data_IF_546812193922
#
_entry.id   IF_546812193922
#
_cell.length_a   1.000
_cell.length_b   1.000
_cell.length_c   1.000
_cell.angle_alpha   90.00
_cell.angle_beta   90.00
_cell.angle_gamma   90.00
#
_symmetry.space_group_name_H-M   'P 1'
#
loop_
_entity.id
_entity.type
_entity.pdbx_description
1 polymer ?
#
# COMPACT_ATOMS: atom_id res chain seq x y z
N UNK A 1 27.56 51.30 1.52
CA UNK A 1 26.36 49.67 1.56
C UNK A 1 27.83 48.47 1.05
N UNK A 2 27.77 48.09 2.13
CA UNK A 2 29.01 46.88 2.17
C UNK A 2 28.20 45.69 1.25
N UNK A 3 28.63 45.07 0.13
CA UNK A 3 28.00 43.87 -0.21
C UNK A 3 27.83 42.84 0.56
N UNK A 4 26.44 41.85 0.57
CA UNK A 4 26.40 41.15 1.39
C UNK A 4 27.28 39.85 1.53
N UNK A 5 28.33 39.22 0.95
CA UNK A 5 29.24 39.26 1.30
C UNK A 5 30.62 39.37 1.79
N UNK A 6 30.59 40.58 1.69
CA UNK A 6 31.81 40.69 3.22
C UNK A 6 31.21 41.63 4.17
N UNK A 7 29.95 41.83 4.25
CA UNK A 7 29.37 41.80 5.72
C UNK A 7 28.94 40.60 6.35
N UNK A 8 28.88 39.18 5.54
CA UNK A 8 29.17 37.57 6.32
C UNK A 8 30.33 37.23 6.61
N UNK A 9 31.64 37.69 5.44
CA UNK A 9 32.51 37.63 6.29
C UNK A 9 33.46 38.48 7.33
N UNK A 10 32.86 39.48 7.26
CA UNK A 10 33.02 40.38 8.85
C UNK A 10 32.28 40.12 9.84
N UNK A 11 31.13 39.02 9.66
CA UNK A 11 30.27 38.31 10.97
C UNK A 11 30.98 37.06 11.29
N UNK A 12 31.63 36.31 10.52
CA UNK A 12 32.01 34.84 10.36
C UNK A 12 33.31 34.55 10.54
N UNK A 13 34.03 35.62 10.23
CA UNK A 13 35.60 35.93 10.23
C UNK A 13 36.03 34.50 9.09
N UNK A 14 37.31 33.81 9.94
CA UNK A 14 37.84 32.81 9.31
C UNK A 14 36.85 31.77 9.13
N UNK A 15 36.13 30.82 9.93
CA UNK A 15 34.77 30.27 9.86
C UNK A 15 34.39 30.43 8.83
N UNK A 16 34.07 31.13 8.05
CA UNK A 16 33.33 30.97 6.36
C UNK A 16 34.59 30.39 5.24
N UNK A 17 36.23 30.45 5.81
CA UNK A 17 36.91 29.68 5.14
C UNK A 17 37.19 27.98 5.22
N UNK A 18 35.84 27.67 6.20
CA UNK A 18 36.49 26.07 6.19
C UNK A 18 34.71 25.89 7.09
N UNK A 19 33.67 25.97 5.95
CA UNK A 19 32.13 25.77 6.70
C UNK A 19 31.90 24.35 6.80
N UNK A 20 31.65 24.21 8.44
CA UNK A 20 31.84 22.94 9.30
C UNK A 20 30.98 22.15 8.52
N UNK A 21 32.00 20.62 7.77
CA UNK A 21 31.31 19.68 7.49
C UNK A 21 30.30 19.17 8.64
N UNK A 22 28.93 19.52 7.72
CA UNK A 22 28.35 18.77 8.89
C UNK A 22 27.76 17.36 8.34
N UNK A 23 28.40 16.41 9.02
CA UNK A 23 28.56 15.28 9.11
C UNK A 23 27.05 14.83 10.16
N UNK A 24 26.15 14.36 8.84
CA UNK A 24 24.66 14.40 9.56
C UNK A 24 24.94 13.37 10.64
N UNK A 25 24.52 13.14 11.97
CA UNK A 25 24.47 11.95 13.14
C UNK A 25 23.84 11.18 12.38
N UNK A 26 24.44 9.61 12.50
CA UNK A 26 23.88 8.71 12.39
C UNK A 26 22.77 8.76 12.37
N UNK A 27 21.36 8.71 12.14
CA UNK A 27 19.87 8.78 12.44
C UNK A 27 19.88 7.34 13.72
N UNK A 28 20.04 7.33 14.35
CA UNK A 28 19.35 5.97 15.63
C UNK A 28 18.09 5.86 14.68
N UNK A 29 17.66 4.72 14.53
CA UNK A 29 16.79 3.98 13.92
C UNK A 29 15.68 3.89 14.86
N UNK A 30 15.52 5.01 15.71
CA UNK A 30 14.55 4.68 17.11
C UNK A 30 13.45 3.64 16.59
N UNK A 31 12.90 2.71 17.11
CA UNK A 31 11.65 1.94 16.10
C UNK A 31 10.56 2.80 16.68
N UNK A 32 10.27 3.40 14.92
CA UNK A 32 9.00 4.39 14.89
C UNK A 32 7.79 3.64 15.32
N UNK A 33 7.24 4.26 16.51
CA UNK A 33 5.76 4.38 16.21
C UNK A 33 4.83 4.93 15.90
N UNK A 34 4.04 3.76 15.64
CA UNK A 34 2.84 3.89 15.01
C UNK A 34 1.93 4.74 15.03
N UNK A 35 1.43 5.83 14.67
CA UNK A 35 0.56 6.83 15.40
C UNK A 35 -0.89 6.43 14.47
N UNK A 36 -1.46 5.93 14.89
CA UNK A 36 -3.18 5.31 14.10
C UNK A 36 -4.27 7.14 14.69
N UNK A 37 -4.53 6.91 13.94
CA UNK A 37 -6.09 8.27 13.91
C UNK A 37 -6.86 7.33 14.93
N UNK A 38 -7.73 8.56 15.82
CA UNK A 38 -8.93 8.03 16.71
C UNK A 38 -9.38 7.26 15.32
N UNK A 39 -10.17 5.73 16.31
CA UNK A 39 -11.26 5.46 15.50
C UNK A 39 -12.93 6.45 15.68
N UNK A 40 -13.71 6.49 14.78
CA UNK A 40 -14.64 6.63 14.69
C UNK A 40 -15.37 5.36 15.97
N UNK A 41 -16.48 6.38 16.06
CA UNK A 41 -17.78 5.07 16.96
C UNK A 41 -18.57 4.08 16.39
N UNK A 42 -18.37 4.32 15.10
CA UNK A 42 -18.99 3.62 13.65
C UNK A 42 -18.77 3.81 12.60
N UNK A 43 -18.50 2.81 11.97
CA UNK A 43 -17.68 2.78 10.33
C UNK A 43 -18.99 3.21 9.61
N UNK A 44 -19.90 4.14 9.75
CA UNK A 44 -21.18 3.77 8.65
C UNK A 44 -20.34 4.74 7.29
N UNK A 45 -19.51 5.15 7.54
CA UNK A 45 -19.05 6.30 6.03
C UNK A 45 -17.92 5.49 5.23
N UNK A 46 -17.05 4.61 6.41
CA UNK A 46 -15.90 3.74 5.54
C UNK A 46 -16.99 2.46 4.62
N UNK A 47 -18.02 2.33 5.42
CA UNK A 47 -18.92 0.75 4.69
C UNK A 47 -19.65 1.45 3.59
N UNK A 48 -20.12 2.62 3.51
CA UNK A 48 -21.07 3.50 2.51
C UNK A 48 -19.92 3.46 1.39
N UNK A 49 -18.86 4.42 1.87
CA UNK A 49 -17.53 4.00 0.68
C UNK A 49 -17.39 2.60 -0.11
N UNK A 50 -17.22 1.93 0.70
CA UNK A 50 -16.69 0.46 0.11
C UNK A 50 -17.40 -0.01 -0.59
N UNK A 51 -19.11 -0.01 0.04
CA UNK A 51 -19.95 -0.86 -1.10
C UNK A 51 -20.63 0.03 -1.93
N UNK A 52 -20.38 1.41 -1.68
CA UNK A 52 -20.30 2.20 -3.34
C UNK A 52 -19.02 1.65 -4.21
N UNK A 53 -18.19 1.36 -4.01
CA UNK A 53 -16.85 0.48 -4.92
C UNK A 53 -17.15 -0.91 -5.05
N UNK A 54 -18.32 -1.44 -4.82
CA UNK A 54 -18.52 -2.89 -5.11
C UNK A 54 -18.14 -3.57 -3.84
N UNK A 55 -17.86 -3.82 -3.41
CA UNK A 55 -16.92 -4.11 -2.12
C UNK A 55 -18.37 -5.06 -0.98
N UNK A 56 -18.31 -6.46 -1.17
CA UNK A 56 -19.21 -6.63 -0.36
C UNK A 56 -19.23 -7.08 0.92
N UNK A 57 -20.44 -6.94 2.02
CA UNK A 57 -20.24 -6.37 2.88
C UNK A 57 -19.92 -7.29 4.03
N UNK A 58 -19.80 -8.60 3.63
CA UNK A 58 -18.98 -9.82 4.59
C UNK A 58 -17.44 -9.57 4.38
N UNK A 59 -17.16 -9.14 3.52
CA UNK A 59 -15.51 -8.70 3.41
C UNK A 59 -15.25 -7.52 4.20
N UNK A 60 -15.93 -6.93 4.36
CA UNK A 60 -15.98 -5.59 4.70
C UNK A 60 -15.98 -5.65 6.01
N UNK A 61 -17.01 -6.40 6.50
CA UNK A 61 -17.36 -6.89 8.06
C UNK A 61 -16.42 -7.90 9.50
N UNK A 62 -15.84 -8.59 7.85
CA UNK A 62 -14.28 -9.51 8.14
C UNK A 62 -13.12 -8.50 8.36
N UNK A 63 -13.34 -7.25 8.01
CA UNK A 63 -11.72 -6.46 8.06
C UNK A 63 -11.98 -5.67 9.45
N UNK A 64 -13.04 -5.50 9.18
CA UNK A 64 -13.51 -4.36 11.02
C UNK A 64 -13.69 -5.15 12.12
N UNK A 65 -14.10 -6.79 12.09
CA UNK A 65 -14.22 -7.43 13.03
C UNK A 65 -12.66 -7.76 13.81
N UNK A 66 -11.83 -8.28 12.35
CA UNK A 66 -10.39 -8.06 12.61
C UNK A 66 -9.30 -6.83 12.90
N UNK A 67 -9.81 -5.76 12.91
CA UNK A 67 -9.58 -4.81 13.43
C UNK A 67 -8.63 -4.09 11.92
N UNK A 68 -8.65 -4.64 10.78
CA UNK A 68 -7.68 -4.60 9.58
C UNK A 68 -8.38 -3.57 9.25
N UNK A 69 -9.53 -2.96 9.54
CA UNK A 69 -10.42 -1.81 8.81
C UNK A 69 -11.16 -0.71 9.79
N UNK A 70 -10.24 0.38 9.77
CA UNK A 70 -11.85 0.93 10.78
C UNK A 70 -11.94 2.67 9.78
N UNK A 71 -12.79 3.41 10.27
CA UNK A 71 -13.20 4.60 9.97
C UNK A 71 -12.59 5.56 11.05
N UNK A 72 -11.58 6.60 10.90
CA UNK A 72 -11.18 7.22 11.12
C UNK A 72 -12.12 8.88 11.93
N UNK A 73 -12.00 9.20 13.28
CA UNK A 73 -12.50 10.14 14.03
C UNK A 73 -12.15 11.48 13.74
N UNK A 74 -12.81 12.53 13.04
CA UNK A 74 -12.74 14.12 13.16
C UNK A 74 -13.10 14.83 12.04
N UNK A 75 -12.99 15.92 12.02
CA UNK A 75 -13.22 16.71 10.78
C UNK A 75 -13.42 16.18 9.28
N UNK A 76 -12.33 14.96 9.14
CA UNK A 76 -12.24 14.55 7.82
C UNK A 76 -12.39 12.99 8.21
N UNK A 77 -13.32 12.49 7.94
CA UNK A 77 -13.73 10.44 7.60
C UNK A 77 -12.42 10.26 6.67
N UNK A 78 -12.17 9.06 7.06
CA UNK A 78 -11.40 8.32 6.31
C UNK A 78 -11.58 6.75 6.82
N UNK A 79 -11.06 5.95 5.13
CA UNK A 79 -10.49 4.25 5.59
C UNK A 79 -9.55 4.07 5.91
N UNK A 80 -9.03 3.72 6.97
CA UNK A 80 -8.11 3.27 7.72
C UNK A 80 -7.72 1.78 7.58
N UNK A 81 -6.69 1.46 6.43
CA UNK A 81 -6.26 0.28 6.09
C UNK A 81 -5.12 0.05 6.80
N UNK A 82 -5.35 -1.11 8.19
CA UNK A 82 -4.56 -1.29 8.71
C UNK A 82 -3.25 -2.68 8.28
N UNK A 83 -2.31 -2.66 8.73
CA UNK A 83 -1.28 -3.63 8.25
C UNK A 83 -0.78 -4.25 9.94
N UNK A 84 -0.89 -5.47 9.92
CA UNK A 84 -0.37 -5.96 11.46
C UNK A 84 1.19 -7.08 11.00
N UNK A 85 1.87 -6.99 11.95
CA UNK A 85 2.78 -8.28 11.81
C UNK A 85 2.23 -10.03 12.23
N UNK A 86 3.02 -10.61 12.24
CA UNK A 86 2.67 -12.14 12.54
C UNK A 86 2.02 -12.25 14.01
N UNK A 87 2.49 -11.31 14.66
CA UNK A 87 2.13 -11.35 15.94
C UNK A 87 0.52 -10.54 16.32
N UNK A 88 -0.23 -9.84 15.37
CA UNK A 88 -1.43 -9.43 15.14
C UNK A 88 -1.30 -8.01 15.69
N UNK A 89 0.46 -7.37 15.82
CA UNK A 89 0.24 -6.16 15.78
C UNK A 89 0.44 -5.29 15.03
N UNK A 90 -0.02 -4.38 15.27
CA UNK A 90 -0.51 -2.96 14.33
C UNK A 90 0.95 -2.59 14.13
N UNK A 91 1.25 -1.95 12.68
CA UNK A 91 2.86 -1.68 12.34
C UNK A 91 2.75 -0.77 11.24
N UNK A 92 1.32 -0.85 10.59
CA UNK A 92 1.40 0.23 9.34
C UNK A 92 -0.36 0.30 8.90
N UNK A 93 -0.43 1.72 8.76
CA UNK A 93 -1.80 2.11 8.59
C UNK A 93 -1.70 3.00 6.88
N UNK A 94 -2.86 3.02 5.92
CA UNK A 94 -2.84 3.85 4.71
C UNK A 94 -4.39 4.33 5.03
N UNK A 95 -4.47 5.62 4.57
CA UNK A 95 -5.41 6.52 4.80
C UNK A 95 -6.19 6.59 3.23
N UNK A 96 -7.54 6.26 2.87
CA UNK A 96 -8.15 6.74 1.91
C UNK A 96 -9.43 7.84 2.30
N UNK A 97 -9.09 8.79 2.28
CA UNK A 97 -10.27 9.87 1.87
C UNK A 97 -11.39 9.61 1.55
N UNK A 98 -12.71 9.61 2.50
CA UNK A 98 -13.98 9.44 2.41
C UNK A 98 -14.54 10.94 1.51
N UNK A 99 -15.04 10.62 0.37
CA UNK A 99 -15.69 12.10 -0.25
C UNK A 99 -14.29 13.06 -0.62
N UNK A 100 -13.22 12.50 -0.67
CA UNK A 100 -12.20 13.07 -1.03
C UNK A 100 -11.15 12.80 -1.93
N UNK A 101 -9.87 13.09 -2.62
CA UNK A 101 -8.58 12.19 -3.26
C UNK A 101 -7.50 12.16 -2.12
N UNK A 102 -7.71 12.09 -1.15
CA UNK A 102 -6.70 12.20 -0.22
C UNK A 102 -6.36 10.69 -0.01
N UNK A 103 -4.95 10.62 -0.41
CA UNK A 103 -4.04 9.02 -0.14
C UNK A 103 -3.06 9.36 0.66
N UNK A 104 -3.19 8.38 1.67
CA UNK A 104 -1.39 8.72 2.93
C UNK A 104 -1.22 7.32 3.70
N UNK A 105 0.03 7.92 4.61
CA UNK A 105 0.41 6.67 5.21
C UNK A 105 0.04 7.39 6.88
N UNK A 106 -0.32 6.69 7.98
CA UNK A 106 0.31 7.21 9.14
C UNK A 106 1.39 7.76 9.35
N UNK A 107 1.83 8.23 10.20
CA UNK A 107 3.16 8.45 11.11
C UNK A 107 3.27 7.59 11.52
N UNK A 108 5.11 6.97 11.55
CA UNK A 108 5.60 5.83 11.93
C UNK A 108 4.88 4.16 11.41
N UNK A 109 4.27 4.69 10.63
CA UNK A 109 4.04 3.15 9.69
C UNK A 109 5.86 2.78 8.65
N UNK A 110 5.55 0.90 8.70
CA UNK A 110 6.47 0.86 8.62
C UNK A 110 5.83 -0.02 7.38
N UNK A 111 6.54 0.06 6.13
CA UNK A 111 6.15 -0.68 4.80
C UNK A 111 6.22 -1.76 4.99
N UNK A 112 6.90 -2.57 5.98
CA UNK A 112 7.32 -4.10 6.18
C UNK A 112 5.98 -4.79 6.25
N UNK A 113 4.97 -4.34 6.35
CA UNK A 113 3.75 -4.80 7.28
C UNK A 113 2.56 -4.64 6.53
N UNK A 114 2.25 -4.36 5.81
CA UNK A 114 1.51 -3.57 4.58
C UNK A 114 0.25 -4.22 4.73
N UNK A 115 -1.00 -3.57 4.40
CA UNK A 115 -2.16 -4.38 4.66
C UNK A 115 -2.40 -5.46 3.79
N UNK A 116 -2.79 -6.63 4.77
CA UNK A 116 -3.15 -8.09 4.11
C UNK A 116 -3.88 -8.93 5.05
N UNK A 117 -4.31 -9.98 4.47
CA UNK A 117 -5.09 -10.71 4.61
C UNK A 117 -4.70 -12.27 4.81
N UNK A 118 -3.77 -12.76 6.08
CA UNK A 118 -3.29 -13.94 5.73
C UNK A 118 -4.06 -15.33 5.50
N UNK A 119 -3.88 -16.45 4.75
CA UNK A 119 -4.75 -17.74 5.17
C UNK A 119 -3.84 -18.57 6.31
N UNK A 120 -4.84 -19.26 6.66
CA UNK A 120 -4.66 -20.47 7.68
C UNK A 120 -3.42 -21.73 6.99
N UNK A 121 -3.48 -22.18 5.80
CA UNK A 121 -3.04 -23.14 5.00
C UNK A 121 -3.33 -22.90 3.91
N UNK A 122 -2.11 -22.53 3.06
CA UNK A 122 -2.10 -21.90 1.58
C UNK A 122 -0.87 -21.71 1.46
N UNK A 123 -0.02 -22.07 0.04
CA UNK A 123 0.88 -21.77 -0.52
C UNK A 123 1.11 -20.70 -1.45
N UNK A 124 -0.22 -20.09 -1.48
CA UNK A 124 -0.31 -19.25 -2.75
C UNK A 124 -0.61 -17.91 -2.04
N UNK A 125 0.57 -17.17 -2.60
CA UNK A 125 0.45 -15.36 -2.14
C UNK A 125 -0.42 -14.28 -3.29
N UNK A 126 -1.51 -13.83 -3.29
CA UNK A 126 -2.05 -12.84 -4.43
C UNK A 126 -1.57 -11.69 -3.79
N UNK A 127 -0.51 -11.12 -4.66
CA UNK A 127 -0.39 -9.51 -4.44
C UNK A 127 -0.69 -8.58 -5.38
N UNK A 128 -1.19 -7.51 -4.58
CA UNK A 128 -1.88 -6.30 -4.93
C UNK A 128 -1.36 -5.14 -5.05
N UNK A 129 -1.31 -4.01 -6.18
CA UNK A 129 -1.15 -2.67 -5.28
C UNK A 129 -2.02 -1.66 -4.24
N UNK A 130 -2.74 -2.14 -4.00
CA UNK A 130 -3.59 -1.61 -3.21
C UNK A 130 -4.57 -2.40 -2.35
N UNK A 131 -5.29 -1.59 -1.15
CA UNK A 131 -5.95 -2.80 0.07
C UNK A 131 -7.71 -2.43 -0.75
N UNK A 132 -7.68 -1.83 -1.50
CA UNK A 132 -9.46 -1.69 -2.44
C UNK A 132 -9.03 -2.57 -3.29
N UNK A 133 -7.96 -3.06 -4.30
CA UNK A 133 -7.84 -3.86 -5.17
C UNK A 133 -7.64 -5.05 -4.45
N UNK A 134 -7.23 -5.72 -3.52
CA UNK A 134 -7.33 -6.64 -2.55
C UNK A 134 -8.59 -7.27 -1.87
N UNK A 135 -9.58 -6.06 -1.54
CA UNK A 135 -10.92 -6.11 -1.11
C UNK A 135 -11.95 -6.99 -2.74
N UNK A 136 -11.74 -5.65 -3.26
CA UNK A 136 -12.28 -6.49 -5.02
C UNK A 136 -11.89 -7.48 -5.44
N UNK A 137 -10.92 -8.09 -5.39
CA UNK A 137 -11.06 -9.51 -5.36
C UNK A 137 -11.10 -10.24 -4.52
N UNK A 138 -11.31 -10.34 -3.78
CA UNK A 138 -12.00 -10.84 -2.20
C UNK A 138 -13.28 -11.13 -2.92
N UNK A 139 -14.00 -10.16 -3.27
CA UNK A 139 -15.44 -9.94 -2.94
C UNK A 139 -15.95 -11.09 -4.54
N UNK A 140 -14.68 -10.30 -5.78
CA UNK A 140 -15.27 -11.22 -6.59
C UNK A 140 -14.96 -12.81 -6.73
N UNK A 141 -14.26 -13.05 -5.72
CA UNK A 141 -14.02 -14.56 -5.65
C UNK A 141 -14.97 -14.98 -5.13
N UNK A 142 -15.80 -14.45 -3.93
CA UNK A 142 -16.96 -14.87 -3.26
C UNK A 142 -17.98 -14.52 -4.27
N UNK A 143 -18.15 -13.35 -5.36
CA UNK A 143 -19.47 -13.81 -6.44
C UNK A 143 -19.20 -14.96 -7.16
N UNK A 144 -18.17 -15.55 -7.55
CA UNK A 144 -17.65 -16.73 -7.99
C UNK A 144 -17.75 -18.16 -7.58
N UNK A 145 -18.35 -18.04 -6.27
CA UNK A 145 -18.44 -19.10 -5.04
C UNK A 145 -17.75 -19.62 -4.53
N UNK A 146 -16.09 -18.79 -4.53
CA UNK A 146 -15.06 -19.42 -3.78
C UNK A 146 -14.99 -18.86 -2.50
N UNK A 147 -13.98 -19.98 -2.03
CA UNK A 147 -13.76 -19.21 -0.53
C UNK A 147 -12.40 -17.86 -0.89
N UNK A 148 -12.90 -16.67 -0.38
CA UNK A 148 -11.95 -15.53 -0.47
C UNK A 148 -10.49 -16.07 0.36
N UNK A 149 -11.30 -16.15 1.40
CA UNK A 149 -10.30 -16.47 2.64
C UNK A 149 -8.83 -17.81 2.06
N UNK A 150 -9.41 -18.43 1.61
CA UNK A 150 -7.77 -19.51 0.85
C UNK A 150 -6.83 -19.25 0.95
N UNK A 151 -6.88 -18.10 0.35
CA UNK A 151 -5.32 -17.98 -0.23
C UNK A 151 -4.81 -16.42 0.36
N UNK A 152 -3.41 -16.22 0.49
CA UNK A 152 -2.74 -15.28 1.28
C UNK A 152 -3.17 -13.86 -0.04
N UNK A 153 -3.43 -12.81 0.77
CA UNK A 153 -3.70 -11.55 0.25
C UNK A 153 -2.63 -10.38 0.87
N UNK A 154 -1.93 -10.21 -0.18
CA UNK A 154 -1.12 -9.02 0.05
C UNK A 154 -1.64 -7.61 -0.60
N UNK A 155 -1.26 -6.24 -0.20
CA UNK A 155 -1.14 -5.12 -0.51
C UNK A 155 0.25 -4.48 -0.26
N UNK A 156 1.20 -4.08 -1.66
CA UNK A 156 2.37 -3.42 -1.56
C UNK A 156 1.76 -2.25 -1.24
N UNK A 157 0.88 -1.37 -0.53
CA UNK A 157 0.69 0.37 -0.26
C UNK A 157 1.43 1.18 -1.01
N UNK A 158 1.01 0.63 -2.46
CA UNK A 158 0.89 1.75 -3.65
C UNK A 158 1.99 1.38 -4.56
N UNK A 159 1.99 1.87 -5.74
CA UNK A 159 2.91 1.57 -7.01
C UNK A 159 4.47 1.25 -6.28
N UNK A 160 4.49 -0.08 -6.85
CA UNK A 160 6.30 -0.29 -7.17
C UNK A 160 6.56 0.05 -8.54
N UNK A 161 7.57 1.11 -7.97
CA UNK A 161 8.66 1.64 -9.48
C UNK A 161 9.81 0.75 -9.43
N UNK A 162 9.95 -0.06 -10.66
CA UNK A 162 11.72 -0.60 -10.89
C UNK A 162 12.12 0.53 -11.13
N UNK A 163 13.50 0.02 -11.09
CA UNK A 163 14.69 0.85 -11.58
C UNK A 163 14.68 0.41 -13.33
N UNK A 164 15.34 1.58 -13.86
CA UNK A 164 15.69 1.50 -15.40
C UNK A 164 16.11 0.06 -16.08
N UNK A 165 16.81 -0.53 -15.21
CA UNK A 165 16.77 -2.20 -15.32
C UNK A 165 16.77 -2.53 -14.66
N UNK A 166 15.77 -3.58 -14.45
CA UNK A 166 14.46 -4.31 -14.33
C UNK A 166 15.48 -5.16 -13.05
N UNK A 167 16.45 -5.94 -13.54
CA UNK A 167 17.44 -6.53 -13.14
C UNK A 167 17.75 -6.14 -11.69
N UNK A 168 17.96 -4.96 -11.54
CA UNK A 168 18.55 -4.09 -10.28
C UNK A 168 16.96 -3.75 -9.12
N UNK A 169 16.11 -4.08 -9.74
CA UNK A 169 15.19 -3.29 -8.95
C UNK A 169 15.19 -4.18 -7.63
N UNK A 170 14.89 -3.47 -6.74
CA UNK A 170 14.45 -4.26 -5.32
C UNK A 170 13.16 -5.07 -4.82
N UNK A 171 13.09 -5.75 -4.68
CA UNK A 171 11.91 -6.58 -4.16
C UNK A 171 11.15 -5.53 -3.03
N UNK A 172 9.75 -5.27 -3.21
CA UNK A 172 9.07 -4.17 -2.34
C UNK A 172 9.40 -4.98 -0.54
N UNK A 173 9.31 -4.11 0.21
CA UNK A 173 9.66 -4.33 1.01
C UNK A 173 8.50 -5.58 2.14
N UNK A 174 7.03 -4.90 1.46
CA UNK A 174 6.34 -5.88 2.25
C UNK A 174 6.10 -7.08 2.05
N UNK A 175 6.20 -7.36 0.72
CA UNK A 175 6.61 -8.70 0.30
C UNK A 175 8.07 -9.23 0.82
N UNK A 176 8.88 -9.13 0.96
CA UNK A 176 10.04 -9.65 1.37
C UNK A 176 9.90 -10.09 2.85
N UNK A 177 9.15 -9.32 3.54
CA UNK A 177 8.93 -9.35 4.81
C UNK A 177 7.83 -10.20 4.79
N UNK A 178 6.40 -10.62 4.08
CA UNK A 178 5.56 -11.29 4.21
C UNK A 178 5.80 -12.56 3.83
N UNK A 179 7.11 -12.57 2.73
CA UNK A 179 7.52 -14.22 2.61
C UNK A 179 8.13 -14.87 3.46
N UNK A 180 8.87 -14.04 4.65
CA UNK A 180 9.41 -14.33 5.69
C UNK A 180 9.00 -14.88 6.84
N UNK A 181 7.36 -14.50 6.72
CA UNK A 181 7.03 -14.36 8.01
C UNK A 181 5.88 -15.59 7.47
N UNK A 182 5.60 -15.61 6.41
CA UNK A 182 5.15 -16.86 5.30
C UNK A 182 5.77 -18.06 4.88
N UNK A 183 6.90 -18.82 5.28
CA UNK A 183 7.54 -19.76 4.43
C UNK A 183 6.95 -21.20 3.73
N UNK A 184 6.04 -21.20 4.30
CA UNK A 184 5.02 -21.78 3.15
C UNK A 184 4.33 -21.67 1.92
N UNK A 185 4.77 -20.33 1.61
CA UNK A 185 4.22 -19.71 0.64
C UNK A 185 5.26 -20.19 -0.93
N UNK A 186 4.80 -21.49 -1.83
CA UNK A 186 5.58 -21.51 -3.06
C UNK A 186 4.95 -20.72 -4.15
N UNK A 187 4.00 -19.86 -4.46
CA UNK A 187 3.68 -19.46 -5.65
C UNK A 187 3.03 -17.96 -5.29
N UNK A 188 3.25 -17.11 -6.03
CA UNK A 188 3.43 -16.04 -6.12
C UNK A 188 2.50 -15.25 -7.22
N UNK A 189 1.22 -14.53 -7.10
CA UNK A 189 0.47 -14.54 -8.05
C UNK A 189 0.04 -12.96 -8.48
N UNK A 190 0.48 -11.96 -8.89
CA UNK A 190 1.11 -10.55 -9.35
C UNK A 190 -0.31 -10.68 -10.00
N UNK A 191 -1.37 -9.45 -9.39
CA UNK A 191 -2.28 -9.08 -9.07
C UNK A 191 -2.35 -7.19 -9.46
N UNK A 192 -1.21 -7.07 -10.23
CA UNK A 192 -1.18 -5.48 -10.56
C UNK A 192 -2.42 -5.14 -11.32
N UNK A 193 -2.05 -3.86 -11.35
CA UNK A 193 -2.86 -2.95 -12.30
C UNK A 193 -2.58 -3.37 -14.09
N UNK A 194 -3.53 -3.17 -14.52
CA UNK A 194 -3.23 -3.53 -16.10
C UNK A 194 -3.40 -2.34 -17.11
N UNK A 195 -2.16 -1.23 -16.11
CA UNK A 195 -1.32 -0.30 -17.05
C UNK A 195 -0.01 -0.74 -17.37
N UNK A 196 0.68 0.58 -18.23
CA UNK A 196 2.18 0.29 -18.29
C UNK A 196 2.97 0.13 -17.32
N UNK A 197 2.45 0.96 -15.84
CA UNK A 197 3.10 1.06 -14.77
C UNK A 197 3.45 -0.30 -14.22
N UNK A 198 2.10 -0.86 -13.79
CA UNK A 198 1.73 -2.24 -13.52
C UNK A 198 2.36 -3.73 -14.15
N UNK A 199 2.43 -3.38 -15.54
CA UNK A 199 3.15 -4.52 -16.76
C UNK A 199 4.40 -4.47 -16.27
N UNK A 200 5.08 -2.79 -16.12
CA UNK A 200 6.13 -2.84 -15.69
C UNK A 200 6.51 -3.52 -14.47
N UNK A 201 6.12 -3.28 -13.29
CA UNK A 201 6.30 -3.94 -12.16
C UNK A 201 6.05 -5.35 -11.89
N UNK A 202 5.65 -5.88 -12.49
CA UNK A 202 4.87 -7.23 -12.81
C UNK A 202 6.55 -8.24 -13.37
N UNK A 203 6.86 -7.73 -14.26
CA UNK A 203 7.86 -8.01 -15.13
C UNK A 203 8.91 -7.62 -14.41
N UNK A 204 9.57 -6.59 -13.32
CA UNK A 204 10.59 -6.41 -12.93
C UNK A 204 10.47 -7.43 -11.46
N UNK A 205 9.48 -7.60 -11.01
CA UNK A 205 9.03 -8.62 -9.86
C UNK A 205 9.34 -10.13 -10.54
N UNK A 206 8.95 -10.52 -11.24
CA UNK A 206 9.52 -11.77 -12.36
C UNK A 206 10.64 -11.99 -12.19
N UNK A 207 11.63 -10.83 -12.51
CA UNK A 207 13.09 -10.86 -12.98
C UNK A 207 14.07 -10.62 -11.50
N UNK A 208 13.58 -10.46 -10.89
CA UNK A 208 14.48 -10.02 -9.21
C UNK A 208 13.99 -11.18 -7.99
N UNK A 209 12.70 -12.00 -8.00
CA UNK A 209 12.31 -12.82 -6.92
C UNK A 209 13.37 -14.00 -7.17
N UNK A 210 13.40 -14.94 -6.12
CA UNK A 210 13.84 -15.96 -5.74
C UNK A 210 13.24 -16.69 -6.60
N UNK A 211 14.21 -17.75 -7.72
CA UNK A 211 13.49 -19.05 -8.45
C UNK A 211 12.78 -20.47 -7.93
N UNK A 212 12.98 -19.94 -6.48
CA UNK A 212 12.35 -20.98 -5.88
C UNK A 212 10.56 -20.75 -5.66
N UNK A 213 10.09 -19.38 -6.04
CA UNK A 213 8.73 -19.51 -6.21
C UNK A 213 8.48 -19.37 -7.97
N UNK A 214 7.32 -20.19 -7.24
CA UNK A 214 6.60 -19.78 -9.00
C UNK A 214 5.64 -18.61 -9.02
N UNK A 215 6.32 -18.08 -9.89
CA UNK A 215 5.29 -16.40 -10.06
C UNK A 215 4.39 -16.57 -11.51
N UNK A 216 3.15 -15.90 -11.16
CA UNK A 216 2.59 -15.85 -12.40
C UNK A 216 1.50 -14.27 -12.58
N UNK A 217 1.34 -13.74 -13.04
CA UNK A 217 1.04 -12.89 -13.67
C UNK A 217 -0.33 -12.31 -14.36
N UNK A 218 -1.41 -12.17 -13.28
CA UNK A 218 -2.99 -12.18 -13.90
C UNK A 218 -3.78 -11.27 -13.42
N UNK A 219 -3.32 -9.88 -14.25
CA UNK A 219 -3.82 -8.82 -14.45
C UNK A 219 -5.42 -8.57 -14.67
N UNK A 220 -5.95 -7.89 -13.69
CA UNK A 220 -7.55 -7.91 -14.26
C UNK A 220 -8.17 -8.01 -15.71
N UNK A 221 -9.26 -8.86 -15.23
CA UNK A 221 -9.31 -9.51 -17.22
C UNK A 221 -10.33 -7.80 -17.77
N UNK A 222 -10.74 -7.12 -17.10
CA UNK A 222 -11.73 -5.79 -17.80
C UNK A 222 -11.05 -4.72 -16.60
N UNK A 223 -10.89 -3.36 -17.17
CA UNK A 223 -10.47 -2.28 -16.66
C UNK A 223 -8.88 -2.10 -16.04
N UNK A 224 -9.26 -1.04 -15.51
CA UNK A 224 -7.38 -0.92 -14.54
C UNK A 224 -7.05 -1.57 -14.02
N UNK A 225 -7.86 -2.04 -13.02
CA UNK A 225 -7.11 -2.48 -11.60
C UNK A 225 -8.42 -3.20 -11.51
N UNK A 226 -8.41 -4.25 -10.06
CA UNK A 226 -9.23 -4.82 -9.68
C UNK A 226 -11.00 -4.40 -9.07
N UNK A 227 -10.66 -3.04 -8.79
CA UNK A 227 -11.63 -2.39 -8.50
C UNK A 227 -12.59 -1.66 -9.59
N UNK A 228 -12.02 -1.25 -10.26
CA UNK A 228 -12.67 -1.47 -12.15
C UNK A 228 -13.21 -2.64 -12.40
N UNK A 229 -12.62 -3.72 -12.47
CA UNK A 229 -13.48 -4.80 -12.78
C UNK A 229 -14.60 -5.57 -12.07
N UNK A 230 -14.41 -5.28 -10.54
CA UNK A 230 -15.82 -5.42 -9.95
C UNK A 230 -16.61 -4.75 -10.43
N UNK A 231 -16.45 -3.39 -10.58
CA UNK A 231 -17.41 -2.18 -11.03
C UNK A 231 -18.61 -2.62 -12.07
N UNK A 232 -17.06 -3.02 -13.01
CA UNK A 232 -17.86 -3.40 -14.63
C UNK A 232 -19.12 -4.85 -14.16
N UNK A 233 -18.15 -5.76 -13.58
CA UNK A 233 -19.15 -7.11 -13.14
C UNK A 233 -20.53 -6.53 -12.34
N UNK A 234 -20.52 -5.83 -11.59
CA UNK A 234 -21.63 -5.32 -11.02
C UNK A 234 -22.50 -4.18 -11.85
N UNK A 235 -22.09 -3.22 -12.61
CA UNK A 235 -22.55 -2.89 -13.36
C UNK A 235 -23.12 -1.43 -13.00
N UNK A 236 -21.86 -1.08 -11.81
CA UNK A 236 -21.85 0.07 -10.73
C UNK A 236 -20.54 1.18 -11.61
N UNK A 237 -20.98 2.05 -11.38
CA UNK A 237 -20.21 3.37 -11.41
C UNK A 237 -18.71 3.21 -11.22
N UNK A 238 -17.32 3.33 -12.00
CA UNK A 238 -16.29 2.92 -11.68
C UNK A 238 -15.75 4.91 -10.87
N UNK A 239 -15.56 5.06 -9.40
CA UNK A 239 -15.02 5.96 -8.82
C UNK A 239 -13.44 6.15 -8.79
N UNK A 240 -13.24 7.23 -10.24
CA UNK A 240 -11.82 7.72 -10.44
C UNK A 240 -11.51 9.10 -9.35
N UNK A 241 -10.50 8.78 -8.75
CA UNK A 241 -9.98 10.25 -8.31
C UNK A 241 -9.72 10.90 -9.93
N UNK A 242 -9.82 12.14 -9.52
CA UNK A 242 -9.48 12.71 -10.74
C UNK A 242 -8.01 12.51 -10.63
N UNK A 243 -7.42 12.52 -11.70
CA UNK A 243 -6.04 12.42 -12.11
C UNK A 243 -5.37 13.90 -12.07
N UNK A 244 -4.84 15.00 -11.55
CA UNK A 244 -3.94 15.71 -11.68
C UNK A 244 -3.47 15.73 -12.77
N UNK A 245 -3.93 16.06 -14.25
CA UNK A 245 -2.94 16.72 -15.22
C UNK A 245 -1.78 17.06 -14.95
N UNK A 246 -0.95 16.77 -14.77
CA UNK A 246 0.49 17.30 -14.84
C UNK A 246 1.17 16.86 -16.23
N UNK A 247 0.72 17.48 -17.36
CA UNK A 247 1.58 17.67 -18.45
C UNK A 247 2.09 19.32 -18.12
N UNK A 248 3.21 18.70 -17.89
CA UNK A 248 3.99 20.24 -18.26
C UNK A 248 5.79 19.23 -18.10
#
# INVERSE_FOLDING_TARGET
>A
ETPFTEAVEMIVGQAAIHPPTYEPAPKKDAPKVLLLPPASRCATHAVSYLSGRGIDSEVIDFCISTGRLYESSGRYHNVVFVGHDRYGKARYANLRGIGSDFKGECNGSDKRFSFNIPAENSEILHLFESAIDLLSFATIRKLNGMDWKKDHLLSLAGVYQPREKIEESAVPLALTQYLRDHPEIKTIILRLDNDRAGRLAAKALMAVLPKNYIIDARFPPRGKDYNDCLCMHLGIPIIRSKEKNQER
#
